data_IF_530165303858
#
_entry.id   IF_530165303858
#
_cell.length_a   1.000
_cell.length_b   1.000
_cell.length_c   1.000
_cell.angle_alpha   90.00
_cell.angle_beta   90.00
_cell.angle_gamma   90.00
#
_symmetry.space_group_name_H-M   'P 1'
#
loop_
_entity.id
_entity.type
_entity.pdbx_description
1 polymer ?
#
# COMPACT_ATOMS: atom_id res chain seq x y z
N UNK A 1 3.89 19.90 22.61
CA UNK A 1 3.45 18.65 22.06
C UNK A 1 2.79 19.19 20.33
N UNK A 2 3.40 18.70 19.11
CA UNK A 2 3.12 19.06 17.98
C UNK A 2 2.56 17.98 17.16
N UNK A 3 1.84 16.93 17.51
CA UNK A 3 0.99 15.97 16.20
C UNK A 3 0.06 16.24 16.07
N UNK A 4 -0.09 16.59 14.48
CA UNK A 4 -1.08 16.95 13.83
C UNK A 4 -2.57 15.97 13.57
N UNK A 5 -3.31 15.77 14.40
CA UNK A 5 -4.85 15.08 14.18
C UNK A 5 -5.65 15.76 13.22
N UNK A 6 -5.89 14.91 11.89
CA UNK A 6 -7.16 15.18 11.28
C UNK A 6 -8.26 14.18 11.23
N UNK A 7 -9.13 14.81 11.89
CA UNK A 7 -10.31 14.04 12.32
C UNK A 7 -11.44 14.31 11.39
N UNK A 8 -12.36 13.58 10.76
CA UNK A 8 -13.28 13.23 10.59
C UNK A 8 -14.35 12.54 9.93
N UNK A 9 -14.94 12.46 8.85
CA UNK A 9 -15.41 11.18 8.34
C UNK A 9 -15.03 10.31 6.76
N UNK A 10 -15.76 9.63 6.73
CA UNK A 10 -15.50 8.61 5.73
C UNK A 10 -16.84 7.89 5.28
N UNK A 11 -17.70 8.34 4.51
CA UNK A 11 -19.10 7.76 4.47
C UNK A 11 -19.41 7.51 5.99
N UNK A 12 -19.98 6.69 6.44
CA UNK A 12 -20.67 6.45 7.80
C UNK A 12 -19.43 6.22 9.04
N UNK A 13 -18.44 6.18 8.60
CA UNK A 13 -17.00 5.97 9.55
C UNK A 13 -16.39 7.26 10.27
N UNK A 14 -16.05 7.21 11.37
CA UNK A 14 -15.06 7.90 12.09
C UNK A 14 -14.12 7.80 11.33
N UNK A 15 -12.85 8.51 11.31
CA UNK A 15 -11.64 8.75 10.83
C UNK A 15 -10.76 9.32 11.62
N UNK A 16 -9.37 9.05 12.26
CA UNK A 16 -8.56 10.03 12.64
C UNK A 16 -7.35 9.62 11.48
N UNK A 17 -6.67 10.57 10.82
CA UNK A 17 -5.31 10.22 10.50
C UNK A 17 -4.14 10.95 10.68
N UNK A 18 -2.77 10.73 10.78
CA UNK A 18 -1.86 11.64 10.71
C UNK A 18 -0.82 11.49 9.97
N UNK A 19 0.13 12.35 9.50
CA UNK A 19 1.28 12.17 8.94
C UNK A 19 2.71 11.80 9.59
N UNK A 20 3.65 10.50 9.08
CA UNK A 20 4.89 10.25 9.76
C UNK A 20 5.18 12.00 9.74
N UNK A 21 5.64 12.09 10.52
CA UNK A 21 6.47 13.36 10.74
C UNK A 21 8.32 13.13 10.49
N UNK A 22 8.96 12.01 10.52
CA UNK A 22 9.65 11.54 9.39
C UNK A 22 9.78 10.46 9.53
N UNK A 23 10.36 10.24 7.56
CA UNK A 23 10.05 8.65 7.13
C UNK A 23 11.64 8.23 6.82
N UNK A 24 12.43 7.17 6.79
CA UNK A 24 13.30 6.65 6.48
C UNK A 24 13.94 6.03 7.72
N UNK A 25 15.11 4.78 7.27
CA UNK A 25 15.69 4.30 8.03
C UNK A 25 16.32 4.60 9.46
N UNK A 26 16.21 5.93 9.52
CA UNK A 26 17.60 6.47 10.90
C UNK A 26 16.46 6.21 12.22
N UNK A 27 17.54 5.92 13.47
CA UNK A 27 17.10 6.09 14.15
C UNK A 27 15.91 6.99 14.86
N UNK A 28 16.23 8.22 14.40
CA UNK A 28 15.28 9.35 14.98
C UNK A 28 14.08 9.22 14.20
N UNK A 29 14.21 8.68 12.69
CA UNK A 29 12.53 8.54 11.78
C UNK A 29 12.05 7.69 12.44
N UNK A 30 12.60 6.07 12.84
CA UNK A 30 11.90 5.36 13.38
C UNK A 30 11.10 5.45 14.46
N UNK A 31 11.83 6.21 15.73
CA UNK A 31 11.58 6.71 17.31
C UNK A 31 10.45 7.41 16.92
N UNK A 32 10.71 8.53 15.89
CA UNK A 32 9.51 9.43 15.80
C UNK A 32 7.80 8.90 15.06
N UNK A 33 8.55 8.24 14.21
CA UNK A 33 7.09 7.18 13.39
C UNK A 33 6.69 6.49 14.88
N UNK A 34 7.31 5.95 15.44
CA UNK A 34 6.92 4.34 16.40
C UNK A 34 6.19 5.41 17.34
N UNK A 35 6.52 6.32 18.31
CA UNK A 35 6.10 7.63 19.11
C UNK A 35 4.72 7.93 18.59
N UNK A 36 4.44 8.11 17.39
CA UNK A 36 3.42 9.27 16.60
C UNK A 36 2.39 8.15 16.53
N UNK A 37 2.51 6.92 15.98
CA UNK A 37 1.81 6.17 16.02
C UNK A 37 1.15 5.18 17.25
N UNK A 38 1.61 5.14 18.39
CA UNK A 38 1.44 5.14 19.78
C UNK A 38 0.65 5.69 20.57
N UNK A 39 1.02 7.28 20.43
CA UNK A 39 0.06 8.09 20.31
C UNK A 39 -1.18 7.99 19.78
N UNK A 40 -1.20 8.29 18.72
CA UNK A 40 -2.73 8.30 17.89
C UNK A 40 -3.21 7.46 18.28
N UNK A 41 -3.14 6.00 18.49
CA UNK A 41 -3.89 4.90 19.15
C UNK A 41 -4.08 4.77 20.64
N UNK A 42 -2.98 5.51 21.72
CA UNK A 42 -3.22 5.40 22.92
C UNK A 42 -4.56 6.78 23.08
N UNK A 43 -4.58 7.64 22.63
CA UNK A 43 -5.11 8.97 22.45
C UNK A 43 -6.58 8.51 22.18
N UNK A 44 -6.90 8.19 20.60
CA UNK A 44 -7.84 7.45 20.11
C UNK A 44 -8.40 5.87 20.81
N UNK A 45 -8.68 5.76 21.62
CA UNK A 45 -8.65 4.29 22.21
C UNK A 45 -9.89 3.47 21.75
N UNK A 46 -10.71 4.08 20.49
CA UNK A 46 -11.62 3.70 19.97
C UNK A 46 -11.38 3.12 18.37
N UNK A 47 -10.54 3.26 18.02
CA UNK A 47 -9.96 2.66 16.78
C UNK A 47 -9.38 1.23 16.72
N UNK A 48 -11.19 0.88 15.96
CA UNK A 48 -10.94 -0.61 14.93
C UNK A 48 -9.73 -1.48 14.19
N UNK A 49 -9.86 -0.06 13.27
CA UNK A 49 -8.82 -0.69 12.19
C UNK A 49 -8.01 0.48 11.73
N UNK A 50 -6.69 -0.29 11.21
CA UNK A 50 -5.96 1.19 10.60
C UNK A 50 -5.61 0.60 9.62
N UNK A 51 -5.52 1.85 8.92
CA UNK A 51 -4.62 1.57 7.64
C UNK A 51 -3.79 2.42 7.31
N UNK A 52 -2.22 1.55 6.89
CA UNK A 52 -1.10 2.29 6.80
C UNK A 52 -0.88 2.13 5.39
N UNK A 53 -1.26 3.26 4.79
CA UNK A 53 -0.89 3.71 3.34
C UNK A 53 -0.10 5.14 3.10
N UNK A 54 0.61 4.93 1.49
CA UNK A 54 1.66 5.25 0.84
C UNK A 54 1.93 4.86 -0.06
N UNK A 55 3.48 5.56 -0.76
CA UNK A 55 4.22 4.95 -1.72
C UNK A 55 4.94 4.03 -1.56
N UNK A 56 5.30 3.01 -2.48
CA UNK A 56 6.34 1.67 -2.50
C UNK A 56 6.90 1.82 -3.67
N UNK A 57 8.33 1.21 -4.10
CA UNK A 57 8.74 0.52 -5.35
C UNK A 57 8.56 -0.80 -5.78
N UNK A 58 7.63 -1.10 -7.20
CA UNK A 58 7.36 -2.78 -7.38
C UNK A 58 8.45 -3.14 -7.76
N UNK A 59 7.51 -4.57 -8.33
CA UNK A 59 8.85 -5.45 -8.11
C UNK A 59 8.04 -5.84 -9.86
N UNK A 60 9.17 -5.37 -10.97
CA UNK A 60 8.67 -5.71 -12.25
C UNK A 60 8.89 -7.18 -12.70
N UNK A 61 8.14 -7.50 -13.29
CA UNK A 61 7.80 -8.67 -13.93
C UNK A 61 8.56 -8.10 -15.69
N UNK A 62 9.12 -8.58 -16.05
CA UNK A 62 9.76 -8.52 -17.57
C UNK A 62 8.71 -9.34 -18.82
N UNK A 63 8.44 -10.30 -18.70
CA UNK A 63 7.78 -10.79 -19.64
C UNK A 63 6.10 -11.45 -19.72
N UNK A 64 6.04 -11.34 -18.28
CA UNK A 64 4.42 -11.80 -17.55
C UNK A 64 3.75 -10.55 -17.07
N UNK A 65 2.52 -9.94 -17.90
CA UNK A 65 1.83 -8.75 -17.92
C UNK A 65 1.20 -8.94 -16.13
N UNK A 66 0.89 -10.34 -15.89
CA UNK A 66 -0.06 -10.76 -14.61
C UNK A 66 0.66 -10.45 -13.69
N UNK A 67 1.83 -10.92 -13.75
CA UNK A 67 2.77 -10.54 -12.51
C UNK A 67 3.54 -9.22 -12.31
N UNK A 68 3.68 -8.36 -12.94
CA UNK A 68 4.11 -7.27 -13.80
C UNK A 68 4.07 -6.07 -12.70
N UNK A 69 4.26 -5.66 -11.58
CA UNK A 69 3.49 -4.44 -10.54
C UNK A 69 4.39 -3.23 -11.49
N UNK A 70 3.55 -2.45 -12.01
CA UNK A 70 3.69 -1.51 -12.60
C UNK A 70 3.29 -0.33 -11.70
N UNK A 71 4.39 1.30 -12.41
CA UNK A 71 4.15 2.66 -11.28
C UNK A 71 2.50 2.74 -11.89
N UNK A 72 2.00 3.74 -10.67
CA UNK A 72 0.21 3.49 -10.91
C UNK A 72 -0.20 2.47 -9.95
N UNK A 73 0.17 1.41 -10.30
CA UNK A 73 -0.23 -0.37 -9.75
C UNK A 73 -0.42 0.02 -8.34
N UNK A 74 -1.74 -0.65 -7.76
CA UNK A 74 -2.22 -0.71 -6.14
C UNK A 74 -1.46 -1.94 -5.41
N UNK A 75 -0.27 -1.95 -4.10
CA UNK A 75 -0.45 -3.30 -3.95
C UNK A 75 -0.68 -2.96 -2.46
N UNK A 76 -1.72 -4.34 -2.54
CA UNK A 76 -1.87 -4.57 -0.91
C UNK A 76 -1.30 -5.71 -0.55
N UNK A 77 -0.69 -5.12 1.07
CA UNK A 77 -0.79 -6.20 1.69
C UNK A 77 -1.41 -7.54 1.81
N UNK A 78 -1.31 -8.75 1.45
CA UNK A 78 -2.33 -9.62 1.31
C UNK A 78 -1.74 -11.23 2.31
N UNK A 79 -2.29 -11.34 2.27
CA UNK A 79 -1.38 -12.94 3.48
C UNK A 79 -1.60 -14.07 2.47
N UNK A 80 -0.38 -14.57 2.58
CA UNK A 80 0.06 -15.56 1.61
C UNK A 80 0.17 -17.23 2.65
N UNK A 81 0.21 -18.08 2.16
CA UNK A 81 0.93 -19.25 2.92
C UNK A 81 1.21 -19.52 4.74
N UNK A 82 1.91 -18.34 4.77
CA UNK A 82 2.38 -18.33 6.36
C UNK A 82 1.33 -16.92 7.13
N UNK A 83 0.83 -16.62 6.19
CA UNK A 83 -0.42 -15.14 6.59
C UNK A 83 -0.18 -14.14 6.67
N UNK A 84 1.05 -13.69 6.65
CA UNK A 84 2.12 -12.72 6.49
C UNK A 84 1.81 -11.74 5.82
N UNK A 85 1.68 -10.57 5.57
CA UNK A 85 1.41 -9.01 4.69
C UNK A 85 2.10 -8.33 4.56
N UNK A 86 2.92 -8.14 5.63
CA UNK A 86 4.83 -7.21 5.66
C UNK A 86 6.15 -8.33 5.91
N UNK A 87 7.21 -8.65 5.81
CA UNK A 87 8.15 -8.32 6.19
C UNK A 87 9.25 -7.59 6.40
N UNK A 88 10.48 -7.42 6.97
CA UNK A 88 11.90 -6.83 7.04
C UNK A 88 12.39 -8.04 6.85
N UNK A 89 13.47 -7.76 5.89
CA UNK A 89 14.40 -8.99 5.37
C UNK A 89 15.72 -8.19 5.34
N UNK A 90 16.63 -8.68 6.39
CA UNK A 90 18.22 -8.91 6.37
C UNK A 90 18.60 -9.61 5.83
N UNK A 91 20.15 -9.76 5.65
CA UNK A 91 20.64 -10.87 4.90
C UNK A 91 21.88 -11.12 5.98
N UNK A 92 21.88 -12.31 6.31
CA UNK A 92 23.35 -12.89 7.27
C UNK A 92 24.01 -14.05 6.18
N UNK A 93 25.49 -13.91 6.51
CA UNK A 93 26.02 -14.90 5.60
C UNK A 93 25.97 -16.64 6.51
N UNK A 94 25.46 -17.21 5.92
CA UNK A 94 25.40 -18.99 5.95
C UNK A 94 26.51 -19.73 5.66
N UNK A 95 26.43 -21.20 5.41
CA UNK A 95 27.81 -21.85 5.35
C UNK A 95 27.68 -22.24 3.43
N UNK A 96 25.96 -22.20 3.55
CA UNK A 96 25.63 -22.38 1.89
C UNK A 96 25.76 -20.87 1.42
N UNK A 97 25.72 -19.76 1.52
CA UNK A 97 25.84 -18.59 1.08
C UNK A 97 25.74 -17.64 2.09
N UNK A 98 24.20 -17.63 2.13
CA UNK A 98 23.53 -16.00 2.47
C UNK A 98 21.87 -17.19 2.98
N UNK A 99 21.75 -16.92 4.37
CA UNK A 99 19.88 -16.65 4.34
C UNK A 99 19.67 -15.23 4.69
N UNK A 100 18.15 -15.78 4.88
CA UNK A 100 17.05 -14.14 4.91
C UNK A 100 17.19 -14.72 6.32
N UNK A 101 17.31 -13.48 7.11
CA UNK A 101 16.81 -13.04 8.88
C UNK A 101 15.47 -11.96 8.71
N UNK A 102 14.58 -12.36 9.15
CA UNK A 102 13.17 -11.73 8.71
C UNK A 102 12.73 -11.49 10.47
N UNK A 103 11.76 -10.77 10.21
CA UNK A 103 10.67 -9.57 11.21
C UNK A 103 9.54 -9.91 10.86
N UNK A 104 8.80 -10.42 10.55
CA UNK A 104 7.48 -10.53 9.69
C UNK A 104 5.94 -10.43 10.84
N UNK A 105 5.00 -9.59 9.45
CA UNK A 105 4.32 -8.80 10.44
C UNK A 105 2.86 -8.88 9.93
N UNK A 106 1.51 -9.78 10.36
CA UNK A 106 0.35 -9.96 10.16
C UNK A 106 -1.07 -9.56 11.01
N UNK A 107 -1.79 -9.30 10.30
CA UNK A 107 -3.04 -9.00 11.47
C UNK A 107 -3.55 -10.55 12.03
N UNK A 108 -4.00 -9.86 13.18
CA UNK A 108 -4.91 -10.67 14.15
C UNK A 108 -6.54 -11.07 13.00
N UNK A 109 -7.03 -10.05 13.30
CA UNK A 109 -8.63 -9.92 12.83
C UNK A 109 -8.78 -9.84 10.82
N UNK A 110 -8.90 -11.02 10.55
CA UNK A 110 -9.43 -10.76 8.99
C UNK A 110 -10.65 -9.87 8.41
N UNK A 111 -11.13 -9.07 9.17
CA UNK A 111 -12.54 -8.54 8.58
C UNK A 111 -12.16 -7.54 7.39
N UNK A 112 -11.26 -6.63 7.15
CA UNK A 112 -10.54 -6.15 6.63
C UNK A 112 -10.28 -6.79 5.27
N UNK A 113 -9.45 -8.06 5.24
CA UNK A 113 -9.09 -9.12 4.27
C UNK A 113 -10.54 -9.76 3.47
N UNK A 114 -11.73 -9.74 4.55
CA UNK A 114 -12.55 -10.78 3.83
C UNK A 114 -13.22 -9.39 3.25
N UNK A 115 -13.26 -8.04 3.36
CA UNK A 115 -14.02 -7.10 2.17
C UNK A 115 -12.73 -6.90 1.48
N UNK A 116 -11.36 -6.86 1.21
CA UNK A 116 -10.92 -7.28 -0.18
C UNK A 116 -10.95 -8.55 -0.68
N UNK A 117 -11.20 -9.08 -0.16
CA UNK A 117 -11.53 -10.94 -1.33
C UNK A 117 -12.61 -10.76 -1.97
N UNK A 118 -13.58 -10.13 -1.50
CA UNK A 118 -14.96 -9.72 -1.77
C UNK A 118 -14.38 -8.98 -3.18
N UNK A 119 -13.95 -7.56 -2.79
CA UNK A 119 -13.43 -6.95 -4.00
C UNK A 119 -12.74 -7.07 -5.09
N UNK A 120 -11.64 -8.31 -4.29
CA UNK A 120 -10.40 -9.19 -5.73
C UNK A 120 -11.06 -9.40 -6.37
N UNK A 121 -12.78 -10.95 -5.90
CA UNK A 121 -13.13 -11.57 -6.98
C UNK A 121 -14.32 -10.74 -7.87
N UNK A 122 -14.76 -9.79 -6.91
CA UNK A 122 -15.30 -9.12 -8.60
C UNK A 122 -15.14 -8.23 -9.58
N UNK A 123 -13.51 -8.08 -9.12
CA UNK A 123 -12.20 -7.31 -9.80
C UNK A 123 -11.66 -7.78 -10.90
N UNK A 124 -11.32 -9.56 -10.83
CA UNK A 124 -11.03 -10.63 -11.54
C UNK A 124 -12.26 -11.16 -12.32
N UNK A 125 -14.09 -10.98 -12.18
CA UNK A 125 -14.71 -11.42 -12.79
C UNK A 125 -15.23 -10.26 -13.75
N UNK A 126 -14.50 -8.76 -13.38
CA UNK A 126 -14.80 -7.67 -14.04
C UNK A 126 -13.62 -7.24 -15.24
N UNK A 127 -12.76 -8.02 -14.92
CA UNK A 127 -11.36 -7.22 -15.28
C UNK A 127 -11.28 -7.02 -17.00
N UNK A 128 -11.98 -7.69 -18.11
CA UNK A 128 -12.35 -7.92 -19.29
C UNK A 128 -14.14 -6.43 -19.75
N UNK A 129 -14.76 -6.12 -18.67
CA UNK A 129 -15.64 -5.27 -18.96
C UNK A 129 -15.59 -3.78 -18.74
N UNK A 130 -16.20 -2.89 -19.09
CA UNK A 130 -16.33 -1.38 -19.15
C UNK A 130 -16.34 -0.79 -17.60
N UNK A 131 -16.14 -1.94 -16.94
CA UNK A 131 -17.07 -1.13 -15.34
C UNK A 131 -16.00 -0.47 -14.86
N UNK A 132 -16.74 0.89 -14.60
CA UNK A 132 -15.65 1.62 -13.23
C UNK A 132 -15.38 1.02 -12.07
N UNK A 133 -14.43 0.98 -11.37
CA UNK A 133 -14.49 0.37 -10.32
C UNK A 133 -14.28 1.67 -9.17
N UNK A 134 -14.81 1.61 -7.99
CA UNK A 134 -15.31 2.41 -6.76
C UNK A 134 -13.89 3.35 -6.95
N UNK A 135 -12.59 3.07 -6.63
CA UNK A 135 -11.37 3.42 -6.57
C UNK A 135 -10.96 4.18 -7.40
N UNK A 136 -11.18 3.52 -8.71
CA UNK A 136 -11.14 4.33 -9.96
C UNK A 136 -12.03 6.27 -9.96
N UNK A 137 -12.97 6.09 -9.51
CA UNK A 137 -13.93 7.24 -9.24
C UNK A 137 -13.27 7.70 -8.42
N UNK A 138 -13.44 7.45 -7.32
CA UNK A 138 -12.35 8.07 -5.92
C UNK A 138 -10.93 8.94 -6.45
N UNK A 139 -10.47 8.27 -7.04
CA UNK A 139 -8.78 8.40 -7.48
C UNK A 139 -9.29 9.76 -8.95
N UNK A 140 -10.21 9.66 -9.57
CA UNK A 140 -10.49 11.20 -10.52
C UNK A 140 -11.27 11.79 -9.84
N UNK A 141 -11.79 11.84 -8.70
CA UNK A 141 -12.42 12.83 -7.52
C UNK A 141 -10.96 13.47 -7.19
N UNK A 142 -9.44 12.79 -6.45
CA UNK A 142 -8.95 13.34 -5.74
C UNK A 142 -7.93 13.88 -6.64
N UNK A 143 -7.87 13.72 -7.78
CA UNK A 143 -6.92 14.28 -8.97
C UNK A 143 -7.59 16.02 -9.15
N UNK A 144 -8.72 15.60 -9.30
CA UNK A 144 -9.93 16.53 -9.34
C UNK A 144 -9.47 18.13 -8.59
N UNK A 145 -9.51 17.55 -7.07
CA UNK A 145 -9.40 18.36 -5.73
C UNK A 145 -8.02 18.96 -5.50
N UNK A 146 -7.36 18.52 -5.80
CA UNK A 146 -6.23 18.52 -6.02
C UNK A 146 -5.33 19.93 -6.72
N UNK A 147 -5.98 19.22 -8.00
CA UNK A 147 -6.01 20.69 -9.38
C UNK A 147 -6.50 21.59 -9.10
N UNK A 148 -7.51 21.62 -8.75
CA UNK A 148 -8.42 22.74 -7.62
C UNK A 148 -7.11 23.63 -6.99
N UNK A 149 -6.40 22.51 -6.30
CA UNK A 149 -5.29 23.58 -5.69
C UNK A 149 -3.94 23.93 -5.81
N UNK A 150 -3.75 23.58 -7.86
CA UNK A 150 -2.64 23.82 -7.83
C UNK A 150 -1.62 22.74 -7.50
N UNK A 151 -1.79 21.87 -7.14
CA UNK A 151 -1.33 20.45 -7.01
C UNK A 151 -1.56 19.62 -8.65
N UNK A 152 -0.08 19.41 -9.34
CA UNK A 152 -0.23 18.20 -10.32
C UNK A 152 0.09 16.87 -9.35
N UNK A 153 -0.74 16.23 -10.04
CA UNK A 153 -0.52 14.83 -9.34
C UNK A 153 0.21 13.73 -10.10
N UNK A 154 -0.78 14.24 -12.05
CA UNK A 154 -0.27 13.00 -12.76
C UNK A 154 0.79 13.13 -13.36
N UNK A 155 1.40 11.84 -12.99
CA UNK A 155 3.18 11.97 -13.83
C UNK A 155 3.17 11.77 -15.25
N UNK A 156 3.95 12.15 -16.00
CA UNK A 156 4.25 12.32 -17.39
C UNK A 156 4.74 10.43 -17.67
N UNK A 157 3.23 10.52 -18.51
CA UNK A 157 3.57 8.97 -19.21
C UNK A 157 5.00 8.18 -19.14
N UNK A 158 5.52 9.02 -19.76
CA UNK A 158 6.53 9.08 -20.70
C UNK A 158 8.07 8.69 -19.62
N UNK A 159 7.83 8.97 -18.82
CA UNK A 159 8.74 8.89 -17.16
C UNK A 159 8.79 7.32 -16.87
N UNK A 160 7.50 6.55 -17.35
CA UNK A 160 7.60 4.98 -16.59
C UNK A 160 8.15 4.25 -17.89
N UNK A 161 9.50 4.12 -17.11
CA UNK A 161 10.59 3.45 -18.04
C UNK A 161 10.95 2.46 -17.06
N UNK A 162 10.81 1.18 -17.91
CA UNK A 162 11.64 0.21 -17.18
C UNK A 162 12.77 -0.93 -17.42
N UNK A 163 14.18 -0.83 -16.61
CA UNK A 163 15.20 -1.32 -17.02
C UNK A 163 15.69 -2.14 -16.46
N UNK A 164 16.27 -3.03 -17.23
CA UNK A 164 17.35 -4.88 -17.17
C UNK A 164 18.88 -4.35 -17.05
N UNK A 165 19.25 -4.96 -15.81
CA UNK A 165 20.35 -5.27 -15.64
C UNK A 165 21.05 -6.15 -15.86
N UNK A 166 21.92 -6.45 -17.40
CA UNK A 166 22.32 -7.63 -17.54
C UNK A 166 23.57 -8.49 -16.96
N UNK A 167 24.09 -9.37 -16.91
CA UNK A 167 25.09 -10.02 -16.05
C UNK A 167 26.53 -9.27 -16.42
N UNK A 168 26.67 -8.53 -17.15
CA UNK A 168 28.03 -7.39 -18.03
C UNK A 168 28.18 -6.68 -17.29
N UNK A 169 27.15 -5.85 -16.54
CA UNK A 169 26.44 -4.81 -15.62
C UNK A 169 25.65 -3.84 -16.64
N UNK A 170 25.70 -4.12 -18.24
CA UNK A 170 25.08 -3.39 -18.60
C UNK A 170 23.33 -3.12 -18.59
N UNK A 171 22.72 -2.04 -18.73
CA UNK A 171 21.55 -1.78 -18.24
C UNK A 171 20.55 -1.42 -19.66
N UNK A 172 20.08 -1.85 -20.16
CA UNK A 172 19.00 -2.08 -21.29
C UNK A 172 17.45 -1.71 -21.04
N UNK A 173 17.31 -0.33 -21.56
CA UNK A 173 15.61 0.04 -21.14
C UNK A 173 15.16 -0.74 -21.79
N UNK A 174 13.80 -1.51 -21.10
CA UNK A 174 13.23 -2.48 -21.88
C UNK A 174 11.28 -2.12 -21.94
N UNK A 175 10.55 -2.55 -22.95
CA UNK A 175 8.97 -2.20 -23.03
C UNK A 175 8.75 -2.69 -21.35
N UNK A 176 7.49 -1.95 -21.22
CA UNK A 176 6.68 -2.98 -19.96
C UNK A 176 5.62 -4.33 -20.65
N UNK A 177 5.19 -5.52 -19.93
CA UNK A 177 5.11 -6.25 -20.86
C UNK A 177 3.70 -5.97 -20.70
N UNK A 178 2.89 -6.02 -22.06
CA UNK A 178 1.43 -5.93 -22.52
C UNK A 178 0.69 -6.76 -22.41
N UNK A 179 -1.04 -6.95 -21.77
CA UNK A 179 -1.97 -7.71 -21.92
C UNK A 179 -2.01 -7.92 -23.11
N UNK A 180 -1.92 -8.97 -23.48
CA UNK A 180 -2.14 -9.88 -24.99
C UNK A 180 -3.82 -9.63 -25.74
N UNK A 181 -5.10 -9.01 -24.78
CA UNK A 181 -6.20 -8.55 -25.37
C UNK A 181 -5.99 -7.17 -25.53
N UNK A 182 -5.08 -6.72 -24.99
CA UNK A 182 -5.26 -4.82 -24.77
C UNK A 182 -5.27 -4.05 -26.40
N UNK A 183 -4.90 -4.62 -27.32
CA UNK A 183 -4.34 -4.09 -28.70
C UNK A 183 -6.06 -3.65 -28.91
N UNK A 184 -6.92 -3.92 -28.47
CA UNK A 184 -8.07 -4.29 -29.62
C UNK A 184 -9.71 -2.87 -29.11
N UNK A 185 -8.97 -2.84 -27.91
CA UNK A 185 -10.03 -1.51 -27.17
C UNK A 185 -9.38 -0.26 -27.30
N UNK A 186 -9.28 0.78 -27.71
CA UNK A 186 -8.47 1.74 -28.10
C UNK A 186 -9.84 3.04 -28.35
N UNK A 187 -10.66 2.89 -27.36
CA UNK A 187 -12.00 3.75 -27.70
C UNK A 187 -12.74 4.51 -26.05
N UNK A 188 -11.85 4.50 -25.38
CA UNK A 188 -12.32 5.15 -24.04
C UNK A 188 -11.56 6.34 -23.73
N UNK A 189 -11.83 7.69 -23.30
CA UNK A 189 -11.76 8.98 -23.68
C UNK A 189 -10.23 8.96 -22.84
N UNK A 190 -8.96 9.24 -23.60
CA UNK A 190 -7.74 9.04 -23.38
C UNK A 190 -7.38 9.80 -22.30
N UNK A 191 -7.50 8.97 -20.82
CA UNK A 191 -7.12 9.36 -19.55
C UNK A 191 -5.75 9.91 -19.54
N UNK A 192 -4.63 10.54 -19.14
CA UNK A 192 -3.61 11.63 -19.25
C UNK A 192 -2.64 10.19 -18.18
N UNK A 193 -3.52 9.20 -18.08
CA UNK A 193 -2.52 7.94 -17.08
C UNK A 193 -3.24 6.70 -17.51
N UNK A 194 -2.19 5.69 -16.99
CA UNK A 194 -2.94 4.27 -16.91
C UNK A 194 -3.39 3.95 -16.02
N UNK A 195 -4.99 3.32 -15.88
CA UNK A 195 -5.88 2.88 -15.00
C UNK A 195 -4.59 2.22 -13.95
N UNK A 196 -4.80 2.52 -12.60
CA UNK A 196 -4.18 1.67 -11.86
C UNK A 196 -4.87 0.30 -11.65
N UNK A 197 -3.84 -0.82 -11.67
CA UNK A 197 -4.56 -2.47 -11.25
C UNK A 197 -4.02 -2.75 -9.77
N UNK A 198 -4.67 -3.30 -9.35
CA UNK A 198 -4.75 -3.98 -8.08
C UNK A 198 -3.62 -5.43 -7.84
N UNK A 199 -2.78 -5.37 -7.25
CA UNK A 199 -1.92 -6.65 -6.63
C UNK A 199 -2.06 -6.62 -5.57
N UNK A 200 -2.15 -7.75 -5.49
CA UNK A 200 -2.09 -8.88 -3.52
C UNK A 200 -1.12 -9.55 -3.51
N UNK A 201 -0.37 -9.39 -2.95
CA UNK A 201 0.74 -10.19 -2.16
C UNK A 201 1.38 -9.49 -1.53
N UNK A 202 3.16 -10.02 -0.59
CA UNK A 202 2.98 -9.46 0.52
C UNK A 202 4.44 -8.41 0.05
N UNK A 203 4.42 -7.24 0.97
CA UNK A 203 5.13 -6.24 0.80
C UNK A 203 6.37 -6.52 1.59
N UNK A 204 7.65 -5.89 1.51
CA UNK A 204 8.95 -6.17 2.20
C UNK A 204 9.55 -5.02 2.87
N UNK A 205 10.24 -4.61 3.48
CA UNK A 205 11.36 -3.80 4.20
C UNK A 205 12.77 -4.57 3.84
N UNK A 206 13.68 -4.00 4.44
CA UNK A 206 15.32 -4.39 4.14
C UNK A 206 15.85 -3.90 3.39
N UNK A 207 16.89 -2.77 3.81
CA UNK A 207 17.83 -2.14 3.05
C UNK A 207 18.60 -3.17 2.17
N UNK A 208 19.49 -3.70 2.90
CA UNK A 208 20.66 -4.19 2.08
C UNK A 208 19.50 -5.40 0.47
N UNK A 209 18.58 -6.07 0.87
CA UNK A 209 18.10 -6.34 -0.22
C UNK A 209 17.64 -5.70 -1.40
N UNK A 210 17.19 -4.54 -0.72
CA UNK A 210 16.35 -3.06 -1.46
C UNK A 210 17.66 -3.11 -2.61
N UNK A 211 18.73 -2.70 -1.98
CA UNK A 211 20.10 -2.45 -3.01
C UNK A 211 20.36 -3.56 -3.95
N UNK A 212 20.00 -4.40 -4.11
CA UNK A 212 20.61 -5.36 -4.40
C UNK A 212 19.48 -6.81 -5.37
N UNK A 213 19.77 -6.21 -6.77
CA UNK A 213 18.20 -6.79 -7.51
C UNK A 213 18.39 -8.59 -7.79
N UNK A 214 19.54 -8.94 -7.29
CA UNK A 214 19.46 -10.65 -7.39
C UNK A 214 18.39 -10.98 -6.03
N UNK A 215 18.77 -10.21 -4.62
CA UNK A 215 18.58 -10.87 -3.61
C UNK A 215 16.98 -10.26 -3.65
N UNK A 216 16.56 -9.26 -4.43
CA UNK A 216 14.65 -8.78 -4.79
C UNK A 216 14.49 -9.99 -5.37
N UNK A 217 14.76 -10.17 -6.23
CA UNK A 217 14.37 -11.32 -6.84
C UNK A 217 13.97 -12.41 -6.90
N UNK A 218 14.79 -12.96 -6.20
CA UNK A 218 15.10 -14.66 -5.06
C UNK A 218 13.76 -14.38 -3.68
N UNK A 219 14.20 -12.93 -3.11
CA UNK A 219 12.80 -12.86 -2.56
C UNK A 219 11.54 -12.65 -2.48
N UNK A 220 11.53 -11.93 -3.90
CA UNK A 220 9.92 -11.98 -4.99
C UNK A 220 9.30 -13.14 -4.92
N UNK A 221 11.09 -14.66 -5.70
CA UNK A 221 10.18 -15.62 -6.07
C UNK A 221 9.85 -16.37 -4.65
N UNK A 222 10.86 -16.15 -3.86
CA UNK A 222 10.28 -17.34 -2.46
C UNK A 222 9.04 -16.75 -1.71
N UNK A 223 8.96 -15.90 -1.43
CA UNK A 223 7.92 -15.21 -0.62
C UNK A 223 6.58 -14.03 -1.14
N UNK A 224 6.82 -13.89 -2.76
CA UNK A 224 5.10 -13.20 -3.21
C UNK A 224 5.43 -11.83 -2.93
N UNK A 225 7.13 -11.45 -3.05
CA UNK A 225 7.04 -10.03 -2.35
C UNK A 225 6.42 -9.24 -3.79
N UNK A 226 5.51 -8.22 -3.95
CA UNK A 226 5.14 -7.42 -4.79
C UNK A 226 5.98 -5.94 -4.67
N UNK A 227 6.34 -5.67 -3.72
CA UNK A 227 6.67 -4.47 -3.52
C UNK A 227 7.77 -4.57 -2.18
N UNK A 228 8.77 -2.98 -2.33
CA UNK A 228 9.16 -2.64 -1.18
C UNK A 228 8.94 -1.39 -0.69
N UNK A 229 8.92 -1.26 0.73
CA UNK A 229 8.33 -0.13 1.27
C UNK A 229 9.83 0.47 2.04
N UNK A 230 10.35 2.02 2.34
CA UNK A 230 10.97 2.58 3.60
C UNK A 230 10.44 1.94 4.95
N UNK A 231 10.54 1.19 5.06
CA UNK A 231 10.67 0.31 6.33
C UNK A 231 9.72 0.83 7.41
N UNK A 232 8.30 0.38 7.20
CA UNK A 232 7.75 0.96 8.63
C UNK A 232 7.39 0.08 9.60
N UNK A 233 8.23 -0.94 10.21
CA UNK A 233 8.08 -1.68 10.93
C UNK A 233 7.98 -1.21 12.45
N UNK A 234 8.30 0.45 12.39
CA UNK A 234 7.78 0.62 14.10
C UNK A 234 6.61 1.29 13.86
N UNK A 235 5.67 1.24 12.80
CA UNK A 235 4.57 1.65 12.47
C UNK A 235 3.62 0.03 13.00
N UNK A 236 3.92 -0.44 12.78
CA UNK A 236 3.43 -2.21 12.84
C UNK A 236 3.75 -2.96 14.20
N UNK A 237 5.11 -2.36 14.72
CA UNK A 237 4.96 -3.12 16.08
C UNK A 237 4.02 -1.50 17.22
N UNK A 238 4.05 -0.69 17.07
CA UNK A 238 3.41 0.08 17.39
C UNK A 238 1.72 0.28 17.64
N UNK A 239 1.53 -0.96 16.70
CA UNK A 239 -0.25 -1.05 16.43
C UNK A 239 0.02 -2.49 16.85
N UNK A 240 0.67 -3.37 16.76
CA UNK A 240 0.64 -4.31 17.54
C UNK A 240 0.93 -4.15 19.22
N UNK A 241 1.79 -3.73 19.49
CA UNK A 241 2.16 -2.85 20.85
C UNK A 241 0.53 -2.59 21.43
N UNK A 242 -0.22 -1.44 20.59
CA UNK A 242 -1.10 -1.19 21.11
C UNK A 242 -2.42 -1.95 21.16
N UNK A 243 -2.26 -3.39 21.08
CA UNK A 243 -3.27 -4.13 20.56
C UNK A 243 -4.09 -4.28 19.78
N UNK A 244 -3.84 -3.20 19.08
CA UNK A 244 -5.29 -2.96 17.47
C UNK A 244 -5.05 -4.35 16.93
N UNK A 245 -5.93 -4.88 16.37
CA UNK A 245 -5.68 -6.73 16.35
C UNK A 245 -6.10 -6.18 14.52
N UNK A 246 -6.62 -5.26 13.29
CA UNK A 246 -6.77 -5.10 12.37
C UNK A 246 -6.64 -3.95 11.53
N UNK A 247 -5.61 -4.93 10.87
CA UNK A 247 -5.10 -3.67 10.12
C UNK A 247 -4.72 -4.13 8.59
N UNK A 248 -4.44 -3.27 7.81
CA UNK A 248 -4.21 -3.30 6.19
C UNK A 248 -2.75 -2.46 5.78
N UNK A 249 -2.38 -2.72 5.48
CA UNK A 249 -1.23 -2.24 4.61
C UNK A 249 -1.42 -2.12 3.03
N UNK A 250 -1.24 -0.49 2.04
CA UNK A 250 -1.82 -0.22 1.01
C UNK A 250 -0.91 0.83 0.23
N UNK A 251 0.13 0.01 -0.70
CA UNK A 251 1.08 0.75 -1.39
C UNK A 251 0.54 1.39 -2.67
N UNK A 252 0.79 2.69 -3.05
CA UNK A 252 1.23 2.35 -4.39
C UNK A 252 2.13 2.84 -4.93
N UNK A 253 2.11 2.38 -6.34
CA UNK A 253 3.93 2.06 -6.49
C UNK A 253 4.48 3.06 -7.36
N UNK A 254 5.61 3.69 -6.78
CA UNK A 254 5.93 4.84 -7.12
C UNK A 254 7.20 5.33 -8.42
N UNK A 255 7.96 3.64 -7.96
CA UNK A 255 9.04 3.22 -8.60
C UNK A 255 9.44 1.83 -8.61
N UNK A 256 10.51 1.66 -8.80
CA UNK A 256 11.07 -0.01 -8.55
C UNK A 256 12.47 -0.50 -7.45
N UNK A 257 12.26 1.02 -6.61
CA UNK A 257 13.13 0.58 -6.07
C UNK A 257 12.64 0.40 -4.17
N UNK A 258 12.40 1.55 -3.32
CA UNK A 258 11.25 1.75 -2.45
C UNK A 258 10.40 2.51 -2.36
N UNK A 259 10.01 2.76 -3.38
CA UNK A 259 9.28 4.59 -3.46
C UNK A 259 9.62 5.55 -3.18
N UNK A 260 10.85 6.16 -2.65
CA UNK A 260 11.34 7.11 -2.48
C UNK A 260 12.69 7.81 -4.06
N UNK A 261 12.98 7.21 -4.76
CA UNK A 261 13.04 8.07 -5.92
C UNK A 261 13.15 8.45 -6.68
N UNK A 262 11.96 7.88 -6.95
CA UNK A 262 10.91 8.68 -8.35
C UNK A 262 9.89 9.70 -7.42
N UNK A 263 9.75 10.98 -7.16
CA UNK A 263 9.24 12.34 -6.87
C UNK A 263 8.16 12.77 -7.48
N UNK A 264 8.63 12.47 -9.06
CA UNK A 264 6.81 12.88 -9.55
C UNK A 264 5.87 11.73 -9.81
N UNK A 265 5.97 10.76 -9.07
CA UNK A 265 4.63 9.71 -9.00
C UNK A 265 4.72 9.22 -7.84
N UNK A 266 5.35 9.63 -6.69
CA UNK A 266 5.14 9.89 -5.52
C UNK A 266 3.43 10.47 -4.89
N UNK A 267 2.87 11.40 -5.35
CA UNK A 267 1.69 12.27 -5.27
C UNK A 267 0.80 10.96 -5.78
N UNK A 268 0.88 10.68 -6.99
CA UNK A 268 0.18 9.68 -8.08
C UNK A 268 -0.25 8.40 -6.98
N UNK A 269 0.76 7.99 -6.74
CA UNK A 269 0.94 6.26 -6.18
C UNK A 269 0.34 6.85 -4.82
N UNK A 270 0.66 8.03 -3.88
CA UNK A 270 -0.19 8.10 -3.06
C UNK A 270 -2.17 8.25 -3.01
N UNK A 271 -2.08 8.72 -3.48
CA UNK A 271 -3.49 9.09 -4.21
C UNK A 271 -4.46 7.87 -4.73
N UNK A 272 -3.41 6.98 -5.67
CA UNK A 272 -3.93 5.55 -5.78
C UNK A 272 -4.26 4.72 -4.45
N UNK A 273 -3.58 4.26 -3.65
CA UNK A 273 -3.61 4.19 -2.35
C UNK A 273 -4.46 4.20 -1.93
N UNK A 274 -5.01 5.87 -1.39
CA UNK A 274 -5.75 6.38 -0.43
C UNK A 274 -7.04 6.21 -1.06
N UNK A 275 -7.19 6.17 -2.33
CA UNK A 275 -8.41 5.97 -2.92
C UNK A 275 -9.28 4.29 -3.22
N UNK A 276 -8.06 3.52 -3.31
CA UNK A 276 -8.28 2.00 -2.67
C UNK A 276 -8.82 1.88 -1.16
N UNK A 277 -8.22 2.80 -0.70
CA UNK A 277 -8.25 2.81 0.97
C UNK A 277 -9.95 3.51 1.01
N UNK A 278 -10.01 4.52 0.86
CA UNK A 278 -11.96 4.97 1.04
C UNK A 278 -12.47 3.75 0.51
N UNK A 279 -11.89 3.17 -1.05
CA UNK A 279 -13.33 2.05 -1.18
C UNK A 279 -13.28 1.14 -0.14
N UNK A 280 -12.60 0.30 0.71
CA UNK A 280 -12.74 -0.48 1.63
C UNK A 280 -13.16 0.22 2.74
N UNK A 281 -12.93 1.70 2.91
CA UNK A 281 -14.00 1.92 4.50
C UNK A 281 -15.36 2.24 3.85
N UNK A 282 -15.85 2.70 2.81
CA UNK A 282 -17.20 2.09 2.22
C UNK A 282 -17.93 1.39 2.38
N UNK A 283 -17.00 0.10 2.33
CA UNK A 283 -17.79 -1.27 2.34
C UNK A 283 -17.59 -1.93 4.03
N UNK A 284 -16.68 -1.32 5.09
CA UNK A 284 -16.84 -1.56 6.41
C UNK A 284 -18.35 -1.64 6.84
N UNK A 285 -19.06 -2.57 7.36
CA UNK A 285 -20.48 -2.63 7.96
C UNK A 285 -20.63 -1.90 8.44
N UNK A 286 -21.68 -0.25 9.09
CA UNK A 286 -21.49 0.18 9.87
C UNK A 286 -22.56 -0.17 11.02
N UNK A 287 -21.98 -0.73 12.09
CA UNK A 287 -23.05 -1.13 13.23
C UNK A 287 -23.45 -0.03 14.18
N UNK A 288 -24.99 0.70 14.06
CA UNK A 288 -25.47 1.60 14.94
C UNK A 288 -25.33 1.01 15.89
N UNK A 289 -24.74 1.67 17.12
CA UNK A 289 -24.59 1.26 18.84
C UNK A 289 -25.77 1.84 19.00
N UNK A 290 -26.70 1.44 19.21
CA UNK A 290 -28.52 1.44 20.46
C UNK A 290 -27.78 1.92 21.57
N UNK A 291 -27.35 3.26 21.71
CA UNK A 291 -27.33 3.85 23.04
C UNK A 291 -28.68 3.75 23.99
N UNK A 292 -29.13 2.49 24.39
CA UNK A 292 -30.23 2.84 25.47
C UNK A 292 -29.64 3.35 26.42
N UNK A 293 -30.55 4.91 26.28
CA UNK A 293 -30.50 5.40 27.23
C UNK A 293 -30.89 4.78 28.88
N UNK A 294 -29.71 4.51 29.34
CA UNK A 294 -30.27 4.33 30.56
C UNK A 294 -30.49 5.51 31.50
N UNK A 295 -32.02 5.64 31.78
CA UNK A 295 -32.70 6.40 32.66
C UNK A 295 -32.13 6.33 33.99
N UNK A 296 -31.39 7.02 34.40
CA UNK A 296 -30.76 7.43 35.78
C UNK A 296 -32.08 7.64 36.76
N UNK A 297 -32.54 6.47 36.94
CA UNK A 297 -33.39 6.31 38.15
C UNK A 297 -32.60 5.11 39.07
N UNK A 298 -32.12 6.45 40.35
CA UNK A 298 -32.23 5.76 41.55
C UNK A 298 -31.30 6.73 42.25
N UNK A 299 -32.91 7.59 42.88
CA UNK A 299 -32.28 8.02 43.97
C UNK A 299 -32.13 7.86 45.37
N UNK A 300 -30.83 7.38 46.13
CA UNK A 300 -30.50 7.65 47.42
C UNK A 300 -29.65 8.20 47.89
#
# INVERSE_FOLDING_TARGET
DSNVYTIGTIGPHHVVSTKLPLIGRSRTAQISTGSTTTRLLGTFQHIVHVFVIGCAGGVPHYTDYTKHVRRGDIVVGYPSQEQYVYGIYEVEQSNEGFEFVSTCFKPKSFELYNIVDSIKQNYQQTKSSNIQHPWEKFLAEGIKNLSSHNIECIPPTHNDKLYLKMGSGDVVEVEHPTEQQSQQIKSSKQKDYHSPTLRFGMIAGGKNVVNNDYLKTVLSDTCNVLCFDLEIDQVLAAIQGNRTESFLIIRGISDYHDGTLNKDWQCFSALCAASFMKTIIYKIPFIKKHYQNKQDDDIL
#
